data_IF_561907495608
#
_entry.id   IF_561907495608
#
_cell.length_a   1.000
_cell.length_b   1.000
_cell.length_c   1.000
_cell.angle_alpha   90.00
_cell.angle_beta   90.00
_cell.angle_gamma   90.00
#
_symmetry.space_group_name_H-M   'P 1'
#
loop_
_entity.id
_entity.type
_entity.pdbx_description
1 polymer ?
#
# COMPACT_ATOMS: atom_id res chain seq x y z
N UNK A 1 -4.00 -7.11 -26.84
CA UNK A 1 -3.27 -8.67 -26.98
C UNK A 1 -1.29 -7.93 -26.38
N UNK A 2 -1.27 -8.92 -24.86
CA UNK A 2 0.19 -9.03 -24.85
C UNK A 2 1.18 -10.19 -25.97
N UNK A 3 2.38 -9.57 -25.77
CA UNK A 3 2.91 -10.71 -26.84
C UNK A 3 3.86 -11.80 -26.27
N UNK A 4 3.94 -12.73 -26.49
CA UNK A 4 4.43 -13.51 -26.39
C UNK A 4 6.12 -13.42 -25.35
N UNK A 5 6.62 -12.64 -25.67
CA UNK A 5 7.70 -12.18 -24.53
C UNK A 5 7.31 -11.42 -23.47
N UNK A 6 6.21 -10.60 -23.41
CA UNK A 6 5.92 -10.31 -22.42
C UNK A 6 5.20 -11.16 -21.41
N UNK A 7 4.77 -12.01 -21.90
CA UNK A 7 3.74 -13.05 -20.78
C UNK A 7 5.18 -14.01 -20.77
N UNK A 8 5.76 -14.53 -21.15
CA UNK A 8 7.55 -15.28 -20.84
C UNK A 8 8.52 -14.15 -19.60
N UNK A 9 8.30 -12.98 -19.98
CA UNK A 9 8.77 -11.93 -18.99
C UNK A 9 7.85 -11.77 -17.71
N UNK A 10 6.82 -11.85 -17.48
CA UNK A 10 5.35 -12.13 -16.71
C UNK A 10 5.99 -13.06 -15.39
N UNK A 11 5.97 -14.60 -16.35
CA UNK A 11 6.26 -15.72 -15.03
C UNK A 11 7.94 -15.48 -14.70
N UNK A 12 9.13 -14.69 -15.61
CA UNK A 12 10.23 -14.83 -15.08
C UNK A 12 9.89 -14.27 -13.88
N UNK A 13 9.53 -12.81 -13.73
CA UNK A 13 9.41 -11.64 -12.96
C UNK A 13 8.87 -12.64 -11.62
N UNK A 14 7.72 -13.13 -11.67
CA UNK A 14 7.07 -13.94 -10.27
C UNK A 14 8.43 -15.12 -9.48
N UNK A 15 9.30 -15.72 -10.89
CA UNK A 15 10.32 -16.95 -10.57
C UNK A 15 11.27 -15.90 -9.66
N UNK A 16 12.04 -14.77 -10.21
CA UNK A 16 12.70 -13.93 -9.87
C UNK A 16 12.36 -12.93 -8.99
N UNK A 17 11.19 -13.29 -8.27
CA UNK A 17 11.34 -12.20 -6.80
C UNK A 17 10.74 -10.82 -7.28
N UNK A 18 10.10 -10.53 -8.31
CA UNK A 18 10.01 -9.33 -8.58
C UNK A 18 11.39 -8.57 -9.44
N UNK A 19 12.41 -9.28 -9.69
CA UNK A 19 13.58 -8.53 -10.37
C UNK A 19 13.25 -8.22 -11.90
N UNK A 20 12.75 -7.37 -12.48
CA UNK A 20 12.29 -7.10 -14.04
C UNK A 20 13.12 -7.16 -15.23
N UNK A 21 14.29 -6.51 -14.55
CA UNK A 21 15.46 -6.24 -15.34
C UNK A 21 16.02 -7.83 -15.82
N UNK A 22 16.28 -8.18 -14.95
CA UNK A 22 16.69 -9.90 -15.07
C UNK A 22 15.68 -11.15 -15.92
N UNK A 23 14.16 -11.01 -15.29
CA UNK A 23 13.21 -11.96 -16.28
C UNK A 23 13.31 -11.15 -17.65
N UNK A 24 13.21 -9.64 -18.24
CA UNK A 24 13.10 -9.06 -19.25
C UNK A 24 14.37 -9.72 -19.88
N UNK A 25 16.19 -9.84 -19.89
CA UNK A 25 17.01 -10.61 -20.41
C UNK A 25 16.76 -12.34 -20.40
N UNK A 26 15.73 -13.14 -19.40
CA UNK A 26 15.95 -14.20 -19.55
C UNK A 26 14.94 -14.04 -20.99
N UNK A 27 13.52 -13.41 -20.68
CA UNK A 27 12.73 -13.43 -21.91
C UNK A 27 13.18 -13.22 -22.99
N UNK A 28 14.87 -13.24 -23.25
CA UNK A 28 15.21 -12.69 -24.64
C UNK A 28 14.89 -11.08 -25.20
N UNK A 29 14.51 -10.54 -24.04
CA UNK A 29 15.00 -8.45 -24.68
C UNK A 29 16.58 -8.76 -24.66
N UNK A 30 16.58 -7.33 -25.07
CA UNK A 30 18.13 -6.69 -25.62
C UNK A 30 18.62 -5.92 -24.17
N UNK A 31 19.61 -6.07 -23.87
CA UNK A 31 20.47 -5.29 -22.64
C UNK A 31 19.96 -3.73 -22.91
N UNK A 32 20.06 -3.29 -23.38
CA UNK A 32 19.26 -2.34 -24.03
C UNK A 32 17.41 -1.74 -22.71
N UNK A 33 16.88 -2.66 -23.78
CA UNK A 33 15.76 -2.74 -23.44
C UNK A 33 15.79 -2.93 -21.79
N UNK A 34 16.00 -3.68 -21.35
CA UNK A 34 16.25 -4.57 -20.11
C UNK A 34 17.13 -3.64 -19.01
N UNK A 35 18.06 -3.04 -19.20
CA UNK A 35 18.11 -2.10 -18.32
C UNK A 35 17.20 -0.91 -17.79
N UNK A 36 16.25 -0.72 -19.32
CA UNK A 36 15.29 0.31 -18.82
C UNK A 36 13.67 -0.73 -17.90
N UNK A 37 13.77 -1.20 -16.99
CA UNK A 37 11.92 -1.76 -16.72
C UNK A 37 10.87 -1.15 -17.29
N UNK A 38 11.05 0.22 -17.39
CA UNK A 38 9.87 1.17 -17.79
C UNK A 38 9.14 0.77 -19.06
N UNK A 39 9.97 0.07 -19.99
CA UNK A 39 9.86 -0.44 -21.32
C UNK A 39 8.73 -1.51 -21.36
N UNK A 40 8.59 -2.42 -20.47
CA UNK A 40 8.01 -3.57 -20.41
C UNK A 40 6.82 -3.06 -19.23
N UNK A 41 7.51 -2.67 -18.03
CA UNK A 41 6.03 -2.71 -16.95
C UNK A 41 5.00 -1.20 -17.62
N UNK A 42 5.73 0.03 -18.25
CA UNK A 42 5.01 0.51 -18.70
C UNK A 42 4.20 0.38 -20.32
N UNK A 43 4.29 -0.55 -20.65
CA UNK A 43 3.47 -0.97 -21.74
C UNK A 43 2.11 -1.44 -21.57
N UNK A 44 1.09 -0.94 -22.41
CA UNK A 44 -0.05 -0.88 -22.08
C UNK A 44 -0.52 -2.84 -22.45
N UNK A 45 0.20 -3.60 -23.38
CA UNK A 45 -0.02 -4.99 -23.30
C UNK A 45 0.58 -5.59 -22.33
N UNK A 46 1.47 -4.94 -21.70
CA UNK A 46 1.85 -5.64 -20.18
C UNK A 46 0.74 -5.53 -18.90
N UNK A 47 0.55 -4.25 -18.52
CA UNK A 47 -0.72 -3.92 -18.12
C UNK A 47 -1.79 -4.83 -18.10
N UNK A 48 -2.33 -4.77 -19.41
CA UNK A 48 -3.21 -5.99 -19.76
C UNK A 48 -3.38 -7.23 -19.55
N UNK A 49 -2.28 -7.88 -19.42
CA UNK A 49 -1.73 -8.99 -18.78
C UNK A 49 -1.71 -9.17 -17.68
N UNK A 50 -1.48 -7.99 -16.93
CA UNK A 50 -1.51 -8.22 -15.30
C UNK A 50 -3.77 -8.29 -15.11
N UNK A 51 -4.24 -7.44 -15.89
CA UNK A 51 -5.12 -7.18 -15.27
C UNK A 51 -6.25 -8.68 -15.86
N UNK A 52 -5.74 -9.30 -17.03
CA UNK A 52 -6.04 -11.09 -17.24
C UNK A 52 -5.70 -11.93 -16.25
N UNK A 53 -4.43 -11.82 -15.42
CA UNK A 53 -4.03 -12.84 -14.08
C UNK A 53 -4.75 -12.47 -13.31
N UNK A 54 -5.72 -11.36 -13.18
CA UNK A 54 -6.52 -11.21 -12.10
C UNK A 54 -5.38 -9.99 -11.09
N UNK A 55 -4.57 -9.88 -11.69
CA UNK A 55 -3.94 -8.18 -10.54
C UNK A 55 -4.69 -7.02 -10.61
N UNK A 56 -6.26 -6.77 -10.50
CA UNK A 56 -7.17 -5.80 -10.99
C UNK A 56 -6.72 -4.99 -9.84
N UNK A 57 -6.64 -3.45 -10.07
CA UNK A 57 -6.54 -2.21 -9.06
C UNK A 57 -7.16 -2.87 -8.01
N UNK A 58 -8.71 -3.63 -7.81
CA UNK A 58 -9.45 -3.94 -6.87
C UNK A 58 -9.21 -4.32 -6.13
N UNK A 59 -9.00 -6.24 -6.87
CA UNK A 59 -7.72 -6.74 -5.96
C UNK A 59 -7.01 -6.50 -5.21
N UNK A 60 -5.66 -5.48 -5.57
CA UNK A 60 -4.61 -4.85 -4.84
C UNK A 60 -5.22 -4.58 -4.03
N UNK A 61 -6.08 -3.53 -3.63
CA UNK A 61 -6.87 -2.47 -2.68
C UNK A 61 -7.34 -3.30 -1.54
N UNK A 62 -7.46 -4.08 -1.93
CA UNK A 62 -8.89 -5.26 -1.08
C UNK A 62 -7.75 -6.07 0.14
N UNK A 63 -6.84 -6.66 -1.04
CA UNK A 63 -5.81 -7.30 0.00
C UNK A 63 -5.14 -6.16 0.99
N UNK A 64 -4.60 -4.98 -0.14
CA UNK A 64 -4.46 -3.87 1.06
C UNK A 64 -4.72 -3.83 2.52
N UNK A 65 -5.99 -3.59 2.16
CA UNK A 65 -7.11 -3.30 3.37
C UNK A 65 -7.32 -4.64 4.21
N UNK A 66 -7.27 -6.06 3.98
CA UNK A 66 -7.52 -6.87 4.54
C UNK A 66 -5.83 -7.37 5.52
N UNK A 67 -4.82 -6.91 4.79
CA UNK A 67 -3.86 -6.79 5.32
C UNK A 67 -3.35 -5.66 6.67
N UNK A 68 -3.84 -4.53 6.31
CA UNK A 68 -3.86 -3.25 7.33
C UNK A 68 -4.73 -3.63 8.58
N UNK A 69 -5.95 -4.39 8.17
CA UNK A 69 -7.30 -4.76 9.04
C UNK A 69 -6.62 -5.76 10.15
N UNK A 70 -5.74 -6.90 9.69
CA UNK A 70 -5.05 -8.23 10.12
C UNK A 70 -3.52 -7.98 11.19
N UNK A 71 -3.12 -6.92 10.53
CA UNK A 71 -1.48 -6.49 10.93
C UNK A 71 -2.14 -5.33 12.39
N UNK A 72 -3.01 -5.68 13.32
CA UNK A 72 -2.84 -4.30 14.19
C UNK A 72 -1.85 -3.87 15.07
N UNK A 73 -1.60 -2.82 14.40
CA UNK A 73 -0.46 -1.83 15.46
C UNK A 73 0.85 -2.49 14.86
N UNK A 74 0.94 -2.71 13.65
CA UNK A 74 1.40 -2.65 12.52
C UNK A 74 2.09 -1.16 11.19
N UNK A 75 0.94 -0.92 11.27
CA UNK A 75 0.04 -0.18 9.98
C UNK A 75 0.65 1.20 9.79
N UNK A 76 1.49 1.83 10.42
CA UNK A 76 1.89 3.22 10.35
C UNK A 76 2.87 3.12 9.49
N UNK A 77 3.63 2.42 8.39
CA UNK A 77 4.02 3.45 7.29
C UNK A 77 3.00 3.69 6.22
N UNK A 78 1.66 2.67 5.97
CA UNK A 78 0.77 2.51 5.05
C UNK A 78 -0.21 3.88 5.42
N UNK A 79 -0.55 4.03 6.50
CA UNK A 79 -1.47 5.33 7.37
C UNK A 79 -0.78 6.66 7.12
N UNK A 80 0.45 6.55 7.26
CA UNK A 80 1.18 7.88 6.93
C UNK A 80 1.31 7.74 5.30
N UNK A 81 1.63 6.76 4.77
CA UNK A 81 1.75 7.17 3.24
C UNK A 81 0.11 7.54 2.87
N UNK A 82 -0.95 7.22 3.49
CA UNK A 82 -2.17 7.47 2.97
C UNK A 82 -2.78 8.96 3.14
N UNK A 83 -1.93 9.60 4.75
CA UNK A 83 -1.92 10.68 4.96
C UNK A 83 -1.74 11.99 4.35
N UNK A 84 -0.64 11.38 4.00
CA UNK A 84 0.64 12.53 2.82
C UNK A 84 -0.21 12.79 1.80
N UNK A 85 -0.87 11.16 0.99
CA UNK A 85 -1.34 11.83 -0.77
C UNK A 85 -3.03 11.96 -0.16
N UNK A 86 -3.57 12.13 1.23
CA UNK A 86 -4.82 13.00 1.41
C UNK A 86 -4.59 14.14 2.03
N UNK A 87 -3.27 14.89 1.84
CA UNK A 87 -2.60 16.25 2.14
C UNK A 87 -2.91 16.78 3.80
N UNK A 88 -2.75 15.66 4.30
CA UNK A 88 -3.36 15.74 6.04
C UNK A 88 -2.04 15.91 6.67
N UNK A 89 -0.70 16.85 6.19
CA UNK A 89 0.68 16.47 6.42
C UNK A 89 1.19 18.34 5.95
N UNK A 90 -0.10 18.89 5.08
CA UNK A 90 -0.28 20.34 4.71
C UNK A 90 0.34 21.25 6.08
N UNK A 91 1.76 21.02 6.41
CA UNK A 91 2.35 22.39 6.88
C UNK A 91 2.32 23.63 6.06
N UNK A 92 1.32 24.01 5.66
CA UNK A 92 1.60 25.13 5.09
C UNK A 92 2.23 26.07 6.38
N UNK A 93 2.54 27.13 6.42
CA UNK A 93 3.21 28.21 7.43
C UNK A 93 2.35 29.28 7.72
N UNK A 94 1.12 28.79 7.65
CA UNK A 94 -0.03 30.36 7.84
C UNK A 94 -0.90 29.21 9.01
N UNK A 95 -0.91 28.43 9.79
CA UNK A 95 -1.29 28.12 11.10
C UNK A 95 -0.23 27.38 12.16
N UNK A 96 0.46 27.67 13.04
CA UNK A 96 1.32 27.47 13.77
C UNK A 96 0.95 26.95 14.97
N UNK A 97 -0.21 26.90 15.35
CA UNK A 97 -1.36 26.24 16.34
C UNK A 97 -2.21 24.87 15.98
N UNK A 98 -1.66 24.14 14.29
CA UNK A 98 -2.27 23.08 14.37
C UNK A 98 -1.39 22.07 14.62
N UNK A 99 -1.49 21.74 15.53
CA UNK A 99 -0.32 20.42 16.68
C UNK A 99 -1.76 19.30 15.87
N UNK A 100 -0.66 18.48 15.03
CA UNK A 100 -1.44 17.17 14.89
C UNK A 100 -1.97 16.47 15.90
N UNK A 101 -3.43 16.32 15.90
CA UNK A 101 -3.87 15.95 17.08
C UNK A 101 -4.06 14.50 15.96
N UNK A 102 -3.12 13.70 16.38
CA UNK A 102 -3.05 11.94 16.01
C UNK A 102 -3.50 11.45 17.44
N UNK A 103 -4.91 11.92 17.81
CA UNK A 103 -5.17 11.39 18.75
C UNK A 103 -6.06 9.92 18.81
N UNK A 104 -5.07 9.04 18.63
CA UNK A 104 -5.36 7.36 18.83
C UNK A 104 -5.68 7.40 20.78
N UNK A 105 -6.80 7.86 21.05
CA UNK A 105 -7.31 8.46 22.11
C UNK A 105 -8.00 6.33 22.08
N UNK A 106 -7.43 5.70 22.80
CA UNK A 106 -8.50 4.27 23.04
C UNK A 106 -9.67 4.87 24.01
N UNK A 107 -10.53 4.64 22.87
CA UNK A 107 -11.79 4.51 23.92
C UNK A 107 -12.22 3.36 24.60
N UNK A 108 -11.07 4.05 26.29
CA UNK A 108 -11.87 3.08 27.12
C UNK A 108 -13.23 2.72 27.16
N UNK A 109 -13.68 1.47 26.97
CA UNK A 109 -15.32 1.62 27.31
C UNK A 109 -15.96 2.45 28.91
N UNK A 110 -17.20 2.95 28.79
CA UNK A 110 -17.36 3.56 30.42
C UNK A 110 -17.39 2.50 31.04
N UNK A 111 -16.51 2.58 32.26
CA UNK A 111 -16.93 2.09 33.34
C UNK A 111 -18.44 2.24 33.86
N UNK A 112 -18.71 1.13 34.16
CA UNK A 112 -20.29 1.42 34.78
C UNK A 112 -19.87 2.29 36.13
N UNK A 113 -21.25 3.20 36.53
CA UNK A 113 -21.54 4.38 37.51
C UNK A 113 -21.72 3.26 38.67
N UNK A 114 -20.77 2.64 39.48
CA UNK A 114 -20.77 1.88 41.03
C UNK A 114 -19.70 2.38 41.90
N UNK A 115 -18.74 3.92 41.73
CA UNK A 115 -18.14 4.35 42.80
C UNK A 115 -18.36 5.49 42.93
N UNK A 116 -19.62 5.97 42.65
CA UNK A 116 -19.85 7.26 43.16
C UNK A 116 -21.10 7.53 44.71
N UNK A 117 -21.10 6.85 45.32
CA UNK A 117 -21.94 6.15 46.36
C UNK A 117 -21.32 5.97 47.44
N UNK A 118 -19.92 6.64 47.63
CA UNK A 118 -18.87 6.32 48.90
C UNK A 118 -18.02 7.41 49.09
N UNK A 119 -18.75 7.97 49.37
CA UNK A 119 -18.10 10.01 49.50
C UNK A 119 -19.16 10.64 50.00
N UNK A 120 -20.28 10.92 50.58
CA UNK A 120 -21.51 11.04 51.34
C UNK A 120 -21.57 10.50 52.39
N UNK A 121 -20.44 9.91 53.47
CA UNK A 121 -20.78 9.95 54.87
C UNK A 121 -19.58 9.91 55.30
N UNK A 122 -19.21 11.48 55.77
CA UNK A 122 -18.26 12.26 56.94
C UNK A 122 -18.96 13.13 57.31
#
# INVERSE_FOLDING_TARGET
>A
MATFKQTLATQKIMENHGNVSKSMKDAGYTDSTAKNPKNLTGSKGFQKLLDELGLTKEFIISALVEDIMAKKGKRKPELELAAKLKGMFDISEENPDIIPIINVRWVEAPLDKAEESRKINL
#
